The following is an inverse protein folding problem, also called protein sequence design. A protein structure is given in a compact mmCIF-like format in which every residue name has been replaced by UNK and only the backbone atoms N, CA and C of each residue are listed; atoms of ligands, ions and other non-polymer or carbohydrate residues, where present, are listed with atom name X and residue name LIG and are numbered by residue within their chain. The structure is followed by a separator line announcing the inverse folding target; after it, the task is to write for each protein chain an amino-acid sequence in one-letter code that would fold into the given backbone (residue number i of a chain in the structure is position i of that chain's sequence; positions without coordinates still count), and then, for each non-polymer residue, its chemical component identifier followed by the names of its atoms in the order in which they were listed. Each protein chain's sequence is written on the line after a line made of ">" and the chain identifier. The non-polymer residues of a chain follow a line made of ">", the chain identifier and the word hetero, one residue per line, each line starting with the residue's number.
data_IF_205210807377
#
_entry.id   IF_205210807377
#
_cell.length_a   1.000
_cell.length_b   1.000
_cell.length_c   1.000
_cell.angle_alpha   90.00
_cell.angle_beta   90.00
_cell.angle_gamma   90.00
#
_symmetry.space_group_name_H-M   'P 1'
#
loop_
_entity.id
_entity.type
_entity.pdbx_description
1 polymer ?
#
# COMPACT_ATOMS: atom_id res chain seq x y z
N UNK A 1 9.78 13.43 8.23
CA UNK A 1 9.63 12.47 8.99
C UNK A 1 9.35 11.46 8.59
N UNK A 2 9.80 10.52 8.80
CA UNK A 2 9.90 9.44 8.51
C UNK A 2 8.93 8.32 9.38
N UNK A 3 8.16 7.08 9.05
CA UNK A 3 7.40 6.52 9.78
C UNK A 3 7.86 5.55 10.01
N UNK A 4 8.52 4.99 11.40
CA UNK A 4 9.18 3.59 11.59
C UNK A 4 8.03 2.48 11.46
N UNK A 5 8.38 1.16 11.40
CA UNK A 5 7.55 0.15 11.52
C UNK A 5 6.45 -0.19 12.33
N UNK A 6 6.69 0.52 13.41
CA UNK A 6 5.36 0.63 14.44
C UNK A 6 4.49 1.36 13.96
N UNK A 7 4.87 2.80 13.65
CA UNK A 7 4.04 3.52 13.08
C UNK A 7 3.71 3.24 11.59
N UNK A 8 4.45 2.43 10.75
CA UNK A 8 3.77 1.85 9.71
C UNK A 8 2.55 0.98 9.53
N UNK A 9 2.58 0.11 10.68
CA UNK A 9 1.73 -1.52 11.39
C UNK A 9 0.38 -0.19 11.31
N UNK A 10 0.65 0.69 12.43
CA UNK A 10 -0.56 1.32 13.04
C UNK A 10 -1.46 2.13 11.84
N UNK A 11 -0.77 3.18 10.78
CA UNK A 11 -1.42 3.44 10.34
C UNK A 11 -2.08 2.44 9.03
N UNK A 12 -0.96 1.39 8.55
CA UNK A 12 -1.89 0.30 7.74
C UNK A 12 -3.15 -0.15 8.58
N UNK A 13 -2.97 -0.17 9.94
CA UNK A 13 -4.33 -1.23 10.55
C UNK A 13 -5.34 0.07 10.35
N UNK A 14 -5.51 1.07 10.24
CA UNK A 14 -6.88 2.01 10.15
C UNK A 14 -7.56 1.42 8.70
N UNK A 15 -7.16 1.22 8.06
CA UNK A 15 -7.61 0.12 7.13
C UNK A 15 -8.36 -1.22 7.05
N UNK A 16 -7.99 -2.02 8.08
CA UNK A 16 -9.15 -3.01 8.69
C UNK A 16 -9.75 -1.89 10.23
N UNK A 17 -10.25 -0.85 10.22
CA UNK A 17 -10.86 -0.36 11.14
C UNK A 17 -10.70 -0.09 12.90
N UNK A 18 -9.16 -0.01 12.83
CA UNK A 18 -8.45 0.25 13.43
C UNK A 18 -8.71 2.14 14.15
N UNK A 19 -9.04 2.90 15.46
CA UNK A 19 -9.51 3.99 15.32
C UNK A 19 -8.19 4.45 16.05
N UNK A 20 -7.29 3.91 16.46
CA UNK A 20 -6.16 4.26 17.07
C UNK A 20 -5.15 5.01 16.47
N UNK A 21 -5.22 6.07 15.97
CA UNK A 21 -4.02 6.98 15.28
C UNK A 21 -3.28 7.92 16.43
N UNK A 22 -2.96 7.21 17.46
CA UNK A 22 -2.24 8.22 18.31
C UNK A 22 -1.25 7.93 17.71
N UNK A 23 0.09 8.54 17.75
CA UNK A 23 1.32 8.80 17.69
C UNK A 23 1.99 8.86 15.87
N UNK A 24 1.08 9.35 15.29
CA UNK A 24 0.68 9.19 13.85
C UNK A 24 1.68 10.49 13.42
N UNK A 25 2.36 11.18 12.76
CA UNK A 25 2.03 12.71 12.57
C UNK A 25 1.30 13.38 12.28
N UNK A 26 0.41 14.07 12.38
CA UNK A 26 -0.45 15.45 12.03
C UNK A 26 -1.45 15.09 10.66
N UNK A 27 0.06 15.43 10.01
CA UNK A 27 -0.51 15.08 8.63
C UNK A 27 -1.39 14.10 8.21
N UNK A 28 -0.70 12.95 8.62
CA UNK A 28 -1.36 11.65 8.26
C UNK A 28 -2.76 11.58 9.27
N UNK A 29 -3.02 11.68 10.19
CA UNK A 29 -3.98 12.09 11.20
C UNK A 29 -5.31 12.84 10.87
N UNK A 30 -4.82 13.72 10.15
CA UNK A 30 -5.96 14.65 9.22
C UNK A 30 -6.23 14.19 7.93
N UNK A 31 -5.30 13.36 6.95
CA UNK A 31 -5.97 12.61 6.26
C UNK A 31 -6.73 11.48 6.59
N UNK A 32 -6.22 10.58 7.73
CA UNK A 32 -7.37 9.69 7.89
C UNK A 32 -8.85 10.51 8.20
N UNK A 33 -8.58 11.14 8.70
CA UNK A 33 -9.93 11.73 9.65
C UNK A 33 -10.86 12.45 8.33
N UNK A 34 -10.06 12.77 6.81
CA UNK A 34 -11.27 12.97 6.30
C UNK A 34 -11.60 11.92 5.40
N UNK A 35 -10.87 10.68 5.36
CA UNK A 35 -11.35 9.69 4.56
C UNK A 35 -12.70 8.78 5.46
N UNK A 36 -12.34 9.17 7.05
CA UNK A 36 -13.32 8.52 8.07
C UNK A 36 -14.65 9.12 7.36
N UNK A 37 -14.70 10.45 7.70
CA UNK A 37 -15.47 11.68 7.50
C UNK A 37 -16.72 11.36 5.68
N UNK A 38 -15.77 10.58 4.70
CA UNK A 38 -16.10 10.30 3.91
C UNK A 38 -17.05 8.92 3.43
N UNK A 39 -16.27 8.07 4.64
CA UNK A 39 -17.20 6.40 5.28
C UNK A 39 -15.65 5.83 5.44
N UNK A 40 -15.67 4.57 5.56
CA UNK A 40 -14.83 3.65 5.60
C UNK A 40 -13.77 3.82 4.83
N UNK A 41 -12.45 4.15 5.58
CA UNK A 41 -10.91 4.31 4.68
C UNK A 41 -10.88 3.02 3.68
N UNK A 42 -10.42 3.04 2.58
CA UNK A 42 -9.96 1.79 1.70
C UNK A 42 -8.60 1.62 1.54
N UNK A 43 -7.85 0.94 0.68
CA UNK A 43 -6.62 1.07 0.19
C UNK A 43 -6.49 2.03 -0.97
N UNK A 44 -7.95 1.99 -1.66
CA UNK A 44 -7.65 3.43 -2.50
C UNK A 44 -6.94 4.82 -2.53
N UNK A 45 -7.58 5.25 -1.36
CA UNK A 45 -7.63 5.99 -0.54
C UNK A 45 -6.11 6.44 0.15
N UNK A 46 -5.12 4.96 0.28
CA UNK A 46 -4.07 4.73 0.64
C UNK A 46 -2.98 5.53 -0.75
N UNK A 47 -3.44 4.62 -2.05
CA UNK A 47 -2.91 5.35 -2.57
C UNK A 47 -3.22 6.20 -3.14
N UNK A 48 -3.86 6.42 -3.22
CA UNK A 48 -4.17 7.89 -4.12
C UNK A 48 -3.24 9.28 -3.05
N UNK A 49 -3.39 9.11 -1.53
CA UNK A 49 -2.75 9.59 -0.53
C UNK A 49 -0.71 9.56 -1.11
N UNK A 50 -0.39 8.39 -1.26
CA UNK A 50 0.93 8.39 -1.59
C UNK A 50 1.19 8.66 -3.28
N UNK A 51 0.44 8.88 -4.02
CA UNK A 51 0.63 8.90 -5.22
C UNK A 51 0.53 10.89 -5.01
N UNK A 52 -0.29 11.57 -4.43
CA UNK A 52 -0.68 13.01 -5.00
C UNK A 52 -0.10 13.35 -3.31
N UNK A 53 0.20 13.47 -2.37
CA UNK A 53 0.87 13.88 -1.19
C UNK A 53 2.06 13.85 -0.43
N UNK A 54 2.81 13.78 -1.61
CA UNK A 54 4.36 12.75 -1.66
C UNK A 54 5.29 14.12 -0.95
N UNK A 55 5.16 14.28 0.22
CA UNK A 55 6.85 14.59 0.97
C UNK A 55 7.70 13.42 0.75
N UNK A 56 8.80 14.30 0.08
CA UNK A 56 9.85 13.15 0.04
C UNK A 56 10.63 12.73 1.33
N UNK A 57 10.23 13.25 2.24
CA UNK A 57 11.06 12.41 3.75
C UNK A 57 10.47 11.52 3.97
N UNK A 58 9.81 10.98 3.57
CA UNK A 58 9.00 9.46 3.61
C UNK A 58 9.08 8.58 2.28
N UNK A 59 10.20 7.55 3.19
CA UNK A 59 10.04 6.58 1.72
C UNK A 59 9.03 5.43 1.28
N UNK A 60 7.94 5.90 1.05
CA UNK A 60 7.02 4.91 0.30
C UNK A 60 7.29 4.33 -1.16
N UNK A 61 8.08 3.14 -0.80
CA UNK A 61 8.41 1.71 -1.67
C UNK A 61 6.95 1.66 -2.29
N UNK A 62 6.43 2.29 -3.43
CA UNK A 62 5.78 2.34 -4.71
C UNK A 62 6.24 0.98 -5.26
N UNK A 63 6.04 -0.58 -5.27
CA UNK A 63 6.53 -1.57 -5.85
C UNK A 63 5.50 -1.60 -6.83
N UNK A 64 5.75 -1.80 -8.15
CA UNK A 64 4.96 -2.60 -8.98
C UNK A 64 5.35 -4.34 -9.00
N UNK A 65 4.72 -4.71 -8.87
CA UNK A 65 5.04 -6.39 -9.56
C UNK A 65 5.64 -6.87 -10.87
N UNK A 66 5.00 -5.55 -11.61
CA UNK A 66 5.26 -5.01 -12.86
C UNK A 66 6.62 -4.00 -13.32
N UNK A 67 7.67 -4.65 -13.76
CA UNK A 67 8.90 -3.08 -14.40
C UNK A 67 8.13 -2.43 -14.77
N UNK A 68 7.47 -2.81 -15.51
CA UNK A 68 6.91 -1.74 -16.76
C UNK A 68 5.90 -0.45 -15.93
N UNK A 69 5.38 -0.72 -15.27
CA UNK A 69 4.52 -0.08 -14.22
C UNK A 69 4.74 1.55 -13.31
N UNK A 70 5.90 1.41 -13.12
CA UNK A 70 6.82 2.24 -11.92
C UNK A 70 7.36 3.19 -12.43
N UNK A 71 6.52 4.02 -13.08
CA UNK A 71 6.81 5.54 -13.94
C UNK A 71 7.86 5.41 -14.50
N UNK A 72 8.48 3.80 -15.20
CA UNK A 72 10.05 3.87 -15.89
C UNK A 72 9.99 4.96 -16.88
N UNK A 73 8.88 5.20 -17.81
CA UNK A 73 9.06 7.09 -18.37
C UNK A 73 10.25 8.10 -17.82
N UNK A 74 9.89 7.66 -16.71
CA UNK A 74 11.20 8.89 -15.82
C UNK A 74 12.95 8.87 -16.26
N UNK A 75 13.42 7.42 -16.16
CA UNK A 75 14.82 6.81 -16.35
C UNK A 75 15.50 6.41 -14.84
N UNK A 76 14.30 6.47 -13.72
CA UNK A 76 14.73 6.33 -12.71
C UNK A 76 15.30 4.59 -12.30
N UNK A 77 16.80 4.58 -11.71
CA UNK A 77 17.25 3.44 -11.30
C UNK A 77 16.21 2.48 -10.82
N UNK A 78 16.14 1.17 -11.33
CA UNK A 78 14.98 0.27 -10.95
C UNK A 78 16.00 -0.78 -9.94
N UNK A 79 15.68 -1.03 -8.90
CA UNK A 79 16.64 -2.12 -7.95
C UNK A 79 15.29 -3.11 -8.04
N UNK A 80 15.62 -4.50 -8.23
CA UNK A 80 14.77 -5.62 -7.84
C UNK A 80 15.04 -6.20 -6.24
N UNK A 81 13.70 -6.52 -5.62
CA UNK A 81 14.19 -6.92 -4.26
C UNK A 81 12.85 -8.02 -4.34
N UNK A 82 13.95 -9.49 -4.45
CA UNK A 82 13.17 -10.57 -4.46
C UNK A 82 13.25 -11.39 -3.08
N UNK A 83 11.80 -11.48 -3.02
CA UNK A 83 11.47 -11.93 -1.80
C UNK A 83 9.86 -12.38 -1.82
N UNK A 84 9.81 -13.37 -1.24
CA UNK A 84 8.40 -14.53 -0.93
C UNK A 84 7.22 -13.10 0.33
N UNK A 85 5.88 -13.08 -0.46
CA UNK A 85 5.31 -11.81 -0.14
C UNK A 85 4.05 -12.66 0.19
N UNK A 86 3.27 -12.42 0.93
CA UNK A 86 1.69 -12.97 1.07
C UNK A 86 1.50 -11.66 0.48
N UNK A 87 0.07 -12.12 -0.22
CA UNK A 87 -0.24 -11.18 -1.13
C UNK A 87 -1.60 -11.09 -0.68
N UNK A 88 -2.19 -10.31 0.25
CA UNK A 88 -3.86 -9.79 1.47
C UNK A 88 -4.68 -9.05 0.92
N UNK A 89 -6.12 -9.26 0.44
CA UNK A 89 -7.17 -8.03 0.27
C UNK A 89 -7.36 -7.64 1.67
N UNK A 90 -8.29 -6.26 1.51
CA UNK A 90 -8.99 -6.17 3.03
C UNK A 90 -10.44 -6.00 2.52
N UNK A 91 -11.10 -7.10 2.98
CA UNK A 91 -12.83 -6.42 3.52
C UNK A 91 -13.37 -6.53 4.72
N UNK A 92 -14.25 -5.40 4.71
CA UNK A 92 -15.29 -5.48 5.93
C UNK A 92 -14.15 -4.98 7.06
N UNK A 93 -12.75 -4.42 7.08
CA UNK A 93 -11.60 -4.58 8.32
C UNK A 93 -11.06 -5.85 8.65
N UNK A 94 -11.38 -7.00 7.51
CA UNK A 94 -10.86 -8.42 7.78
C UNK A 94 -9.26 -8.27 6.33
N UNK A 95 -8.39 -9.17 6.68
CA UNK A 95 -7.21 -9.65 5.96
C UNK A 95 -7.78 -11.10 5.33
N UNK A 96 -8.01 -11.18 4.15
CA UNK A 96 -8.21 -11.80 3.47
C UNK A 96 -7.11 -12.34 2.67
N UNK A 97 -6.62 -13.49 2.25
CA UNK A 97 -5.65 -14.08 1.67
C UNK A 97 -5.64 -14.08 0.15
N UNK A 98 -5.24 -13.49 -0.81
CA UNK A 98 -5.40 -13.69 -2.08
C UNK A 98 -4.14 -14.23 -3.13
N UNK A 99 -4.58 -16.13 -2.75
CA UNK A 99 -3.17 -16.92 -3.45
C UNK A 99 -3.15 -16.60 -4.97
N UNK A 100 -3.84 -16.01 -5.90
CA UNK A 100 -3.98 -15.65 -7.05
C UNK A 100 -3.75 -14.17 -6.91
N UNK A 101 -3.43 -13.70 -6.27
CA UNK A 101 -3.45 -12.49 -6.12
C UNK A 101 -4.64 -11.06 -6.41
N UNK A 102 -4.15 -10.00 -6.62
CA UNK A 102 -5.57 -9.60 -7.31
C UNK A 102 -6.22 -9.27 -8.48
N UNK A 103 -7.59 -9.03 -8.69
CA UNK A 103 -7.97 -9.31 -9.89
C UNK A 103 -8.45 -7.97 -10.26
N UNK A 104 -8.42 -6.71 -9.91
CA UNK A 104 -8.90 -5.67 -10.44
C UNK A 104 -7.57 -4.40 -10.63
N UNK A 105 -7.24 -3.82 -11.53
CA UNK A 105 -6.96 -3.12 -11.15
C UNK A 105 -6.55 -1.70 -10.39
N UNK A 106 -8.25 -1.22 -10.27
CA UNK A 106 -9.10 -0.82 -8.72
C UNK A 106 -9.35 -1.42 -7.44
N UNK A 107 -8.78 -3.30 -7.58
CA UNK A 107 -8.89 -3.23 -6.59
C UNK A 107 -7.47 -3.82 -5.46
N UNK A 108 -6.72 -2.57 -4.72
CA UNK A 108 -5.22 -2.62 -4.32
C UNK A 108 -5.25 -3.78 -3.25
N UNK A 109 -3.99 -4.46 -3.05
CA UNK A 109 -3.53 -5.83 -1.92
C UNK A 109 -3.02 -4.89 -1.13
N UNK A 110 -2.54 -5.46 -0.30
CA UNK A 110 -1.64 -5.33 0.49
C UNK A 110 -0.69 -7.02 1.13
N UNK A 111 0.72 -6.59 0.16
CA UNK A 111 2.08 -7.48 0.64
C UNK A 111 2.66 -7.08 1.09
N UNK A 112 2.43 -8.80 2.75
CA UNK A 112 3.11 -8.94 3.76
C UNK A 112 4.56 -9.86 3.89
N UNK A 113 5.56 -9.62 4.38
CA UNK A 113 6.74 -10.52 4.96
C UNK A 113 5.84 -11.96 5.55
N UNK A 114 4.99 -11.63 6.23
CA UNK A 114 4.13 -12.40 7.25
C UNK A 114 2.37 -12.37 6.85
N UNK A 115 1.79 -13.86 7.02
CA UNK A 115 0.24 -13.69 6.87
C UNK A 115 -0.60 -12.85 7.34
N UNK A 116 -0.08 -12.06 8.59
CA UNK A 116 -0.63 -11.04 9.30
C UNK A 116 -0.01 -9.63 9.76
N UNK A 117 -0.93 -8.42 10.09
CA UNK A 117 0.05 -7.07 9.87
C UNK A 117 0.53 -6.71 11.69
N UNK A 118 0.19 -7.39 12.31
CA UNK A 118 0.82 -7.38 13.71
C UNK A 118 2.24 -7.48 13.85
N UNK A 119 2.60 -8.72 13.02
CA UNK A 119 4.14 -9.12 13.09
C UNK A 119 4.91 -8.65 11.92
N UNK A 120 3.99 -7.92 11.07
CA UNK A 120 4.77 -7.71 9.69
C UNK A 120 5.63 -7.02 9.70
N UNK A 121 6.57 -7.08 9.18
CA UNK A 121 8.03 -6.11 9.07
C UNK A 121 8.26 -5.48 7.89
N UNK A 122 7.62 -5.79 6.71
CA UNK A 122 7.52 -5.33 5.21
C UNK A 122 5.82 -5.15 5.31
N UNK A 123 5.96 -4.06 4.88
CA UNK A 123 4.16 -3.53 4.36
C UNK A 123 4.33 -3.19 3.21
N UNK A 124 3.77 -3.40 2.06
CA UNK A 124 3.84 -2.60 0.68
C UNK A 124 1.79 -3.15 0.38
N UNK A 125 2.04 -2.18 -0.60
CA UNK A 125 0.73 -1.80 -1.74
C UNK A 125 0.73 -2.32 -3.05
N UNK A 126 0.63 -3.72 -3.52
CA UNK A 126 0.12 -3.90 -4.81
C UNK A 126 -0.78 -2.83 -5.35
N UNK A 127 -0.66 -2.07 -6.22
CA UNK A 127 -1.36 -1.10 -6.85
C UNK A 127 -1.05 -0.89 -7.95
N UNK A 128 -2.30 -0.48 -8.97
CA UNK A 128 -1.55 -0.93 -10.45
C UNK A 128 -2.71 -1.49 -11.48
N UNK A 129 -1.78 -1.70 -12.97
CA UNK A 129 -2.12 -2.42 -13.61
C UNK A 129 -2.50 -4.05 -13.68
N UNK A 130 -3.11 -4.72 -13.73
CA UNK A 130 -3.10 -5.95 -13.46
C UNK A 130 -2.31 -7.08 -14.64
N UNK A 131 -1.98 -6.45 -15.79
CA UNK A 131 -1.24 -6.77 -17.09
C UNK A 131 -0.15 -6.60 -17.60
N UNK A 132 0.53 -6.86 -18.05
CA UNK A 132 1.36 -5.82 -19.42
C UNK A 132 0.50 -5.62 -20.33
N UNK A 133 0.14 -4.34 -20.99
CA UNK A 133 0.12 -4.78 -22.74
C UNK A 133 1.42 -5.48 -23.12
N UNK A 134 1.35 -6.49 -23.51
CA UNK A 134 2.74 -6.54 -24.65
C UNK A 134 2.35 -6.44 -25.81
N UNK A 135 3.17 -5.61 -26.19
CA UNK A 135 3.31 -5.17 -28.06
C UNK A 135 3.67 -6.26 -27.90
N UNK A 136 2.98 -7.07 -29.43
CA UNK A 136 4.00 -7.82 -29.79
C UNK A 136 5.01 -6.31 -30.72
N UNK A 137 6.11 -6.92 -30.13
CA UNK A 137 7.28 -6.92 -31.48
C UNK A 137 6.79 -7.54 -32.87
#
# INVERSE_FOLDING_TARGET
>A
MNLDSEKARKFASVFLGNDNVESLPRYIIDEINKWKKAGTPKLNDLSTFIKYTKDRSTVWVSTAVNTEAGGQSSGAPLYEISMELYEIGVEKGKLIPLPNGRTGKMKPSILLDIPNLEDATIIALNHGPLMILKYPF
#
